data_IF_264759998750
#
_entry.id   IF_264759998750
#
_cell.length_a   1.000
_cell.length_b   1.000
_cell.length_c   1.000
_cell.angle_alpha   90.00
_cell.angle_beta   90.00
_cell.angle_gamma   90.00
#
_symmetry.space_group_name_H-M   'P 1'
#
loop_
_entity.id
_entity.type
_entity.pdbx_description
1 polymer ?
#
# COMPACT_ATOMS: atom_id res chain seq x y z
N UNK A 1 1.68 -13.14 -13.02
CA UNK A 1 2.66 -12.40 -13.31
C UNK A 1 3.37 -11.82 -12.03
N UNK A 2 4.38 -11.95 -11.97
CA UNK A 2 5.08 -11.84 -10.14
C UNK A 2 5.30 -10.49 -10.59
N UNK A 3 5.01 -10.07 -8.95
CA UNK A 3 5.68 -8.58 -8.88
C UNK A 3 6.83 -8.41 -7.76
N UNK A 4 7.58 -7.68 -8.00
CA UNK A 4 8.53 -7.24 -6.26
C UNK A 4 8.24 -6.31 -5.61
N UNK A 5 8.53 -6.07 -4.44
CA UNK A 5 8.08 -5.10 -3.90
C UNK A 5 9.42 -3.80 -3.29
N UNK A 6 8.52 -2.97 -3.85
CA UNK A 6 10.27 -1.92 -2.70
C UNK A 6 9.53 -0.74 -1.78
N UNK A 7 9.40 -0.71 -0.70
CA UNK A 7 9.40 0.05 0.30
C UNK A 7 10.05 1.54 0.30
N UNK A 8 9.55 2.53 0.28
CA UNK A 8 9.96 3.42 0.22
C UNK A 8 10.04 3.65 1.76
N UNK A 9 11.59 4.67 2.15
CA UNK A 9 11.90 5.67 3.41
C UNK A 9 10.51 5.78 4.01
N UNK A 10 9.74 6.56 3.25
CA UNK A 10 8.41 6.92 4.14
C UNK A 10 7.36 6.29 4.45
N UNK A 11 6.95 4.96 3.56
CA UNK A 11 6.57 3.66 4.04
C UNK A 11 6.88 2.88 4.97
N UNK A 12 8.30 2.65 5.25
CA UNK A 12 8.31 1.95 6.27
C UNK A 12 9.10 2.80 7.72
N UNK A 13 8.85 4.02 7.39
CA UNK A 13 8.70 5.14 8.67
C UNK A 13 7.78 5.04 9.03
N UNK A 14 6.39 5.15 8.16
CA UNK A 14 4.67 4.95 8.44
C UNK A 14 4.77 3.55 9.38
N UNK A 15 5.40 2.46 8.70
CA UNK A 15 5.33 1.07 9.81
C UNK A 15 5.70 1.00 11.20
N UNK A 16 6.40 2.09 11.54
CA UNK A 16 7.02 2.12 13.00
C UNK A 16 6.38 2.77 14.30
N UNK A 17 4.80 3.60 13.15
CA UNK A 17 4.21 3.58 14.54
C UNK A 17 2.57 2.92 13.81
N UNK A 18 2.88 2.01 13.56
CA UNK A 18 1.88 0.99 13.26
C UNK A 18 1.64 -0.30 14.36
N UNK A 19 0.79 -1.05 15.17
CA UNK A 19 0.61 -1.99 15.89
C UNK A 19 1.30 -3.15 15.30
N UNK A 20 1.96 -3.79 16.45
CA UNK A 20 2.97 -4.79 15.29
C UNK A 20 1.65 -6.15 14.94
N UNK A 21 1.17 -6.11 15.46
CA UNK A 21 -0.30 -7.28 15.03
C UNK A 21 -1.12 -6.69 13.96
N UNK A 22 -1.03 -5.14 13.76
CA UNK A 22 -1.20 -4.79 12.01
C UNK A 22 -0.31 -4.65 10.98
N UNK A 23 0.67 -4.76 11.39
CA UNK A 23 2.38 -4.51 10.44
C UNK A 23 1.65 -6.22 10.09
N UNK A 24 2.07 -6.84 10.83
CA UNK A 24 2.18 -8.43 9.66
C UNK A 24 0.93 -8.80 9.35
N UNK A 25 -0.49 -8.03 9.32
CA UNK A 25 -1.69 -8.55 8.00
C UNK A 25 -1.35 -7.48 6.99
N UNK A 26 -0.98 -6.32 7.02
CA UNK A 26 -0.50 -5.43 6.02
C UNK A 26 0.72 -5.53 5.08
N UNK A 27 1.52 -6.53 5.70
CA UNK A 27 2.47 -7.12 5.30
C UNK A 27 2.21 -8.35 4.24
N UNK A 28 1.20 -9.19 4.97
CA UNK A 28 0.58 -10.44 4.42
C UNK A 28 0.19 -10.17 3.03
N UNK A 29 -0.87 -9.55 3.22
CA UNK A 29 -1.77 -8.41 2.04
C UNK A 29 -0.69 -7.79 1.04
N UNK A 30 0.25 -7.04 1.06
CA UNK A 30 1.50 -6.87 0.42
C UNK A 30 1.95 -8.07 -0.47
N UNK A 31 2.41 -9.05 0.05
CA UNK A 31 2.61 -10.26 -0.43
C UNK A 31 1.86 -10.97 -0.95
N UNK A 32 0.50 -10.45 -1.09
CA UNK A 32 -0.40 -11.44 -1.93
C UNK A 32 -0.37 -10.60 -3.06
N UNK A 33 -0.46 -9.21 -3.03
CA UNK A 33 -0.07 -8.42 -4.29
C UNK A 33 1.37 -8.72 -5.70
N UNK A 34 1.86 -9.18 -5.11
CA UNK A 34 3.41 -9.94 -5.92
C UNK A 34 2.61 -11.48 -6.65
N UNK A 35 1.81 -11.98 -6.23
CA UNK A 35 1.05 -12.68 -7.36
C UNK A 35 0.04 -12.46 -8.22
N UNK A 36 -0.08 -10.73 -8.40
CA UNK A 36 -1.33 -10.35 -9.55
C UNK A 36 -2.16 -9.03 -8.81
N UNK A 37 -1.62 -8.65 -8.25
CA UNK A 37 -2.54 -7.44 -7.54
C UNK A 37 -3.85 -8.13 -6.97
N UNK A 38 -3.75 -9.04 -6.37
CA UNK A 38 -4.64 -9.52 -5.75
C UNK A 38 -4.85 -8.42 -4.12
N UNK A 39 -6.35 -8.18 -4.10
CA UNK A 39 -6.69 -7.65 -2.63
C UNK A 39 -7.91 -6.58 -3.09
N UNK A 40 -7.95 -5.78 -2.58
CA UNK A 40 -9.00 -4.60 -2.48
C UNK A 40 -8.09 -3.23 -2.90
N UNK A 41 -8.05 -3.25 -4.40
CA UNK A 41 -7.60 -2.72 -4.66
C UNK A 41 -7.80 -1.54 -6.13
N UNK A 42 -7.70 -0.66 -5.37
CA UNK A 42 -8.26 0.52 -6.21
C UNK A 42 -7.13 1.97 -7.26
N UNK A 43 -7.57 2.31 -8.18
CA UNK A 43 -6.74 3.49 -9.21
C UNK A 43 -7.30 4.53 -8.64
N UNK A 44 -6.55 5.44 -7.51
CA UNK A 44 -7.24 6.79 -7.88
C UNK A 44 -6.51 7.66 -8.99
N UNK A 45 -8.27 8.62 -9.29
CA UNK A 45 -8.51 9.12 -10.48
C UNK A 45 -7.45 10.62 -9.75
N UNK A 46 -6.35 11.13 -10.31
CA UNK A 46 -5.72 12.74 -10.35
C UNK A 46 -4.69 12.74 -9.24
N UNK A 47 -4.26 11.26 -8.77
CA UNK A 47 -3.58 11.45 -7.55
C UNK A 47 -1.76 10.58 -8.17
N UNK A 48 -1.17 11.07 -7.21
CA UNK A 48 0.12 10.17 -7.46
C UNK A 48 0.39 9.72 -5.73
N UNK A 49 0.68 8.94 -5.55
CA UNK A 49 0.53 7.28 -5.99
C UNK A 49 -0.69 6.91 -6.63
N UNK A 50 -0.79 6.28 -7.35
CA UNK A 50 -1.77 6.16 -8.51
C UNK A 50 -3.04 5.13 -8.29
N UNK A 51 -2.85 4.07 -7.05
CA UNK A 51 -2.85 2.76 -6.32
C UNK A 51 -3.62 2.69 -4.90
N UNK A 52 -4.61 2.53 -4.67
CA UNK A 52 -4.90 2.27 -3.19
C UNK A 52 -5.31 0.90 -2.53
N UNK A 53 -4.20 -0.33 -2.12
CA UNK A 53 -4.80 -0.92 -1.31
C UNK A 53 -5.57 -0.82 0.17
N UNK A 54 -6.82 -1.29 0.36
CA UNK A 54 -7.48 -1.26 1.71
C UNK A 54 -7.69 -2.69 2.10
N UNK A 55 -7.08 -2.43 3.15
CA UNK A 55 -7.07 -3.46 4.43
C UNK A 55 -7.27 -3.01 6.29
N UNK A 56 -9.06 -3.32 6.42
CA UNK A 56 -9.58 -2.94 7.25
C UNK A 56 -9.56 -1.30 7.70
N UNK A 57 -8.56 -0.43 8.57
CA UNK A 57 -8.46 0.72 8.78
C UNK A 57 -7.02 1.16 8.20
N UNK A 58 -6.63 0.40 7.69
CA UNK A 58 -4.88 0.92 6.41
C UNK A 58 -5.19 1.16 5.51
N UNK A 59 -4.61 1.60 4.97
CA UNK A 59 -4.19 2.04 3.08
C UNK A 59 -3.00 2.17 2.67
N UNK A 60 -2.74 1.38 1.89
CA UNK A 60 -1.29 1.54 1.29
C UNK A 60 -1.28 2.07 -0.18
N UNK A 61 -0.63 3.05 -0.09
CA UNK A 61 -0.71 3.82 -0.98
C UNK A 61 0.64 3.24 -2.86
N UNK A 62 0.62 3.14 -3.38
CA UNK A 62 1.57 2.40 -4.06
C UNK A 62 1.98 2.84 -5.58
N UNK A 63 2.56 2.38 -6.42
CA UNK A 63 2.46 2.33 -7.67
C UNK A 63 3.19 0.98 -8.06
N UNK A 64 2.70 1.00 -9.59
CA UNK A 64 3.54 -0.39 -10.03
C UNK A 64 4.27 0.35 -11.62
N UNK A 65 5.44 0.01 -11.05
CA UNK A 65 6.56 0.20 -12.24
C UNK A 65 7.18 -0.53 -12.96
N UNK A 66 6.54 -1.41 -14.06
CA UNK A 66 6.47 -2.25 -14.87
C UNK A 66 6.24 -3.64 -14.04
N UNK A 67 7.61 -4.76 -13.61
CA UNK A 67 6.98 -6.07 -12.80
C UNK A 67 7.79 -5.19 -10.97
N UNK A 68 7.31 -3.96 -10.95
CA UNK A 68 7.98 -3.63 -9.06
C UNK A 68 6.61 -2.67 -8.83
N UNK A 69 6.13 -2.84 -7.79
CA UNK A 69 4.82 -2.46 -6.44
C UNK A 69 5.70 -1.19 -5.95
N UNK A 70 5.32 -0.30 -6.01
CA UNK A 70 6.73 0.83 -5.29
C UNK A 70 5.98 1.22 -3.78
N UNK A 71 5.72 1.13 -2.73
CA UNK A 71 4.89 1.47 -1.57
C UNK A 71 5.35 3.13 -1.28
N UNK A 72 4.15 4.05 -1.58
CA UNK A 72 4.94 5.12 -0.73
C UNK A 72 4.22 5.52 0.27
N UNK A 73 3.22 4.84 1.10
CA UNK A 73 2.29 5.27 2.00
C UNK A 73 1.73 4.27 2.22
N UNK A 74 1.82 4.09 3.87
CA UNK A 74 0.67 2.87 4.62
C UNK A 74 0.31 4.13 5.61
N UNK A 75 -0.83 4.63 5.57
CA UNK A 75 -1.39 5.18 6.57
C UNK A 75 -2.87 4.97 7.30
N UNK A 76 -3.59 5.39 7.94
CA UNK A 76 -4.91 4.88 8.61
C UNK A 76 -6.20 6.31 7.56
N UNK A 77 -6.85 5.10 7.61
CA UNK A 77 -7.95 5.76 6.62
C UNK A 77 -8.79 7.12 6.90
N UNK A 78 -8.26 7.73 8.07
CA UNK A 78 -8.52 9.06 8.28
C UNK A 78 -7.46 9.54 7.45
N UNK A 79 -6.50 9.60 7.68
CA UNK A 79 -5.44 10.19 6.73
C UNK A 79 -5.65 10.42 5.01
N UNK A 80 -6.27 8.69 4.77
CA UNK A 80 -6.15 8.42 3.40
C UNK A 80 -7.33 9.42 2.50
N UNK A 81 -8.06 10.07 3.21
CA UNK A 81 -8.79 10.80 2.67
C UNK A 81 -8.21 12.01 1.86
N UNK A 82 -6.90 12.84 2.46
CA UNK A 82 -6.06 13.49 2.04
C UNK A 82 -5.27 13.46 0.67
N UNK A 83 -5.79 11.90 0.49
CA UNK A 83 -5.21 11.32 -0.59
C UNK A 83 -5.88 10.51 -1.62
N UNK A 84 -7.16 11.45 -1.53
CA UNK A 84 -8.78 11.21 -2.78
C UNK A 84 -8.92 9.72 -2.59
N UNK A 85 -8.44 8.81 -1.61
CA UNK A 85 -8.93 7.65 -1.89
C UNK A 85 -9.80 7.17 -0.19
#
# INVERSE_FOLDING_TARGET
>A
MKYTVEITKRANKDLKNIPMRDIKRIIDKINEMKDGLKGDIKKLSNYTPEYRLRHGNWRVLFEVEDDKIVIYRIINRKDAYRFGG
#
